data_IF_502838697761
#
_entry.id   IF_502838697761
#
_cell.length_a   1.000
_cell.length_b   1.000
_cell.length_c   1.000
_cell.angle_alpha   90.00
_cell.angle_beta   90.00
_cell.angle_gamma   90.00
#
_symmetry.space_group_name_H-M   'P 1'
#
loop_
_entity.id
_entity.type
_entity.pdbx_description
1 polymer ?
#
# COMPACT_ATOMS: atom_id res chain seq x y z
N UNK A 1 42.43 13.03 15.17
CA UNK A 1 41.45 13.71 15.98
C UNK A 1 40.29 13.81 14.71
N UNK A 2 39.64 13.20 14.05
CA UNK A 2 38.63 13.44 12.94
C UNK A 2 38.38 11.80 12.22
N UNK A 3 36.58 11.78 12.55
CA UNK A 3 36.06 10.78 12.27
C UNK A 3 35.55 10.11 13.58
N UNK A 4 34.92 11.48 13.73
CA UNK A 4 33.83 10.72 15.19
C UNK A 4 32.65 11.35 14.02
N UNK A 5 31.71 10.85 13.13
CA UNK A 5 30.30 11.08 12.47
C UNK A 5 29.68 10.38 13.57
N UNK A 6 28.83 11.67 14.55
CA UNK A 6 27.92 10.72 15.45
C UNK A 6 26.74 9.67 14.37
N UNK A 7 26.53 8.52 15.29
CA UNK A 7 26.11 7.56 14.14
C UNK A 7 24.51 8.28 14.19
N UNK A 8 24.02 8.60 15.26
CA UNK A 8 22.48 9.33 15.26
C UNK A 8 22.48 10.43 14.06
N UNK A 9 23.30 10.97 13.50
CA UNK A 9 23.52 11.74 12.45
C UNK A 9 23.46 10.97 11.21
N UNK A 10 24.24 9.55 11.12
CA UNK A 10 24.34 9.01 9.77
C UNK A 10 22.66 8.39 9.23
N UNK A 11 21.84 8.06 10.62
CA UNK A 11 20.62 6.97 9.90
C UNK A 11 19.83 8.52 9.75
N UNK A 12 19.46 9.42 10.94
CA UNK A 12 18.63 10.42 10.40
C UNK A 12 19.31 10.81 9.04
N UNK A 13 20.59 10.94 8.30
CA UNK A 13 20.53 11.60 7.16
C UNK A 13 20.48 10.15 5.70
N UNK A 14 20.30 8.97 6.71
CA UNK A 14 19.91 7.97 5.02
C UNK A 14 18.33 8.45 4.28
N UNK A 15 17.56 9.40 4.78
CA UNK A 15 16.89 10.16 4.02
C UNK A 15 17.15 11.34 3.69
N UNK A 16 17.91 11.87 4.34
CA UNK A 16 18.47 13.46 3.56
C UNK A 16 19.60 13.43 2.92
N UNK A 17 20.50 12.25 3.18
CA UNK A 17 21.88 12.11 2.02
C UNK A 17 21.21 11.41 0.46
N UNK A 18 21.17 12.62 0.05
CA UNK A 18 20.78 12.73 -1.41
C UNK A 18 22.35 12.45 -1.67
N UNK A 19 22.73 11.18 -1.75
CA UNK A 19 23.69 10.38 -2.87
C UNK A 19 24.69 11.02 -2.60
N UNK A 20 25.59 11.23 -1.10
CA UNK A 20 26.56 11.91 -0.93
C UNK A 20 27.93 10.83 -1.30
N UNK A 21 27.87 10.37 -2.35
CA UNK A 21 29.50 9.64 -2.33
C UNK A 21 29.52 9.44 -4.10
N UNK A 22 30.33 10.54 -4.60
CA UNK A 22 31.14 10.26 -5.93
C UNK A 22 30.24 9.53 -7.04
N UNK A 23 29.83 10.59 -8.11
CA UNK A 23 28.93 10.29 -9.47
C UNK A 23 27.67 10.61 -9.65
N UNK A 24 27.07 11.13 -8.97
CA UNK A 24 25.68 11.81 -9.46
C UNK A 24 26.07 13.03 -11.02
N UNK A 25 26.17 13.21 -11.82
CA UNK A 25 26.27 14.09 -12.92
C UNK A 25 24.94 14.56 -13.07
N UNK A 26 24.56 15.73 -11.72
CA UNK A 26 23.58 16.81 -12.21
C UNK A 26 23.88 17.34 -13.77
N UNK A 27 23.92 16.80 -14.73
CA UNK A 27 23.67 16.94 -16.24
C UNK A 27 22.85 16.16 -16.79
N UNK A 28 22.81 17.29 -18.27
CA UNK A 28 21.43 17.19 -18.87
C UNK A 28 20.65 15.69 -18.97
N UNK A 29 19.34 15.48 -18.75
CA UNK A 29 18.53 14.37 -18.50
C UNK A 29 19.05 12.87 -18.31
N UNK A 30 19.58 13.29 -16.96
CA UNK A 30 19.56 11.92 -15.97
C UNK A 30 18.76 11.45 -15.30
N UNK A 31 17.54 11.02 -16.13
CA UNK A 31 17.04 10.20 -16.22
C UNK A 31 15.82 9.20 -14.93
N UNK A 32 16.02 9.67 -13.65
CA UNK A 32 15.02 8.67 -12.90
C UNK A 32 13.82 8.76 -12.59
N UNK A 33 13.22 8.23 -13.83
CA UNK A 33 12.28 8.78 -14.16
C UNK A 33 11.06 7.61 -13.87
N UNK A 34 9.83 8.18 -13.38
CA UNK A 34 8.70 6.56 -12.82
C UNK A 34 8.05 6.84 -14.39
N UNK A 35 7.04 5.51 -14.06
CA UNK A 35 6.47 5.24 -15.46
C UNK A 35 5.16 6.16 -15.49
N UNK A 36 4.17 6.35 -16.57
CA UNK A 36 3.35 7.56 -16.66
C UNK A 36 2.06 7.20 -15.78
N UNK A 37 1.48 5.31 -15.60
CA UNK A 37 0.46 4.97 -15.48
C UNK A 37 0.80 4.77 -13.97
N UNK A 38 1.97 4.90 -13.51
CA UNK A 38 1.92 4.80 -11.83
C UNK A 38 0.96 5.78 -11.01
N UNK A 39 0.81 6.05 -9.42
CA UNK A 39 -0.08 6.63 -9.08
C UNK A 39 0.37 6.99 -7.88
N UNK A 40 0.11 8.64 -7.48
CA UNK A 40 0.65 9.19 -6.38
C UNK A 40 -0.71 9.83 -5.53
N UNK A 41 -0.97 9.63 -4.68
CA UNK A 41 -2.23 10.07 -3.76
C UNK A 41 -2.06 11.12 -3.31
N UNK A 42 -3.30 12.10 -3.50
CA UNK A 42 -3.28 13.38 -2.85
C UNK A 42 -3.46 13.25 -1.48
N UNK A 43 -3.04 13.83 -0.46
CA UNK A 43 -3.16 13.53 1.21
C UNK A 43 -4.03 14.47 1.58
N UNK A 44 -4.62 15.28 0.49
CA UNK A 44 -5.89 16.60 1.32
C UNK A 44 -7.14 15.84 0.94
N UNK A 45 -7.30 15.60 -0.40
CA UNK A 45 -8.44 14.82 -1.22
C UNK A 45 -8.74 12.91 -0.81
N UNK A 46 -7.74 12.45 -0.71
CA UNK A 46 -7.54 10.71 -1.14
C UNK A 46 -7.06 10.50 -2.75
N UNK A 47 -7.80 11.33 -3.59
CA UNK A 47 -7.88 11.21 -4.98
C UNK A 47 -6.07 10.47 -5.79
N UNK A 48 -6.61 9.43 -5.93
CA UNK A 48 -5.46 8.74 -6.43
C UNK A 48 -5.03 8.59 -8.05
N UNK A 49 -4.64 9.70 -8.43
CA UNK A 49 -4.15 9.68 -10.24
C UNK A 49 -2.66 9.27 -10.70
N UNK A 50 -2.62 9.12 -11.82
CA UNK A 50 -1.14 8.47 -12.38
C UNK A 50 -0.64 9.74 -12.64
N UNK A 51 0.78 9.62 -12.81
CA UNK A 51 1.43 11.11 -12.79
C UNK A 51 1.08 11.67 -14.40
N UNK A 52 0.96 10.78 -15.85
CA UNK A 52 0.25 11.66 -16.66
C UNK A 52 -0.39 12.25 -16.57
N UNK A 53 -1.39 12.00 -15.62
CA UNK A 53 -2.63 12.71 -15.19
C UNK A 53 -2.14 14.01 -14.43
N UNK A 54 -1.55 14.02 -13.73
CA UNK A 54 -1.04 15.01 -12.97
C UNK A 54 -0.23 16.00 -13.33
N UNK A 55 0.49 15.28 -14.57
CA UNK A 55 1.32 16.24 -15.18
C UNK A 55 0.71 17.15 -16.63
N UNK A 56 -0.32 16.51 -16.61
CA UNK A 56 -1.36 17.75 -17.84
C UNK A 56 -1.97 18.69 -16.50
N UNK A 57 -2.53 18.13 -15.38
CA UNK A 57 -3.13 19.45 -14.30
C UNK A 57 -2.07 19.91 -14.08
N UNK A 58 -0.76 19.74 -13.77
CA UNK A 58 0.09 21.23 -13.78
C UNK A 58 0.40 21.83 -14.90
N UNK A 59 -0.45 21.80 -16.20
CA UNK A 59 -0.02 22.94 -17.25
C UNK A 59 -1.01 23.52 -17.27
N UNK A 60 -2.05 23.43 -16.05
CA UNK A 60 -3.28 23.82 -15.69
C UNK A 60 -2.85 24.88 -14.69
N UNK A 61 -1.70 24.64 -14.17
CA UNK A 61 -1.32 25.44 -12.70
C UNK A 61 -1.79 24.77 -11.15
N UNK A 62 -2.33 23.47 -11.48
CA UNK A 62 -2.94 22.96 -10.44
C UNK A 62 -2.03 21.92 -9.85
N UNK A 63 -1.45 22.44 -8.43
CA UNK A 63 -0.38 21.79 -8.03
C UNK A 63 -0.79 20.48 -7.40
N UNK A 64 0.21 19.43 -7.46
CA UNK A 64 0.66 17.92 -6.55
C UNK A 64 0.85 17.73 -5.59
N UNK A 65 0.07 17.77 -4.41
CA UNK A 65 0.20 17.52 -3.28
C UNK A 65 0.09 16.11 -2.86
N UNK A 66 1.44 15.85 -2.39
CA UNK A 66 1.96 14.04 -1.95
C UNK A 66 2.24 13.52 -0.74
N UNK A 67 2.48 12.81 -0.57
CA UNK A 67 3.33 12.18 0.66
C UNK A 67 4.53 11.99 0.26
N UNK A 68 5.12 12.41 1.22
CA UNK A 68 6.85 12.18 1.45
C UNK A 68 7.24 11.68 2.71
N UNK A 69 8.60 10.98 2.99
CA UNK A 69 8.85 10.31 4.10
C UNK A 69 9.66 11.53 4.94
N UNK A 70 9.74 12.07 6.02
CA UNK A 70 10.63 13.22 6.79
C UNK A 70 11.83 12.12 7.38
N UNK A 71 13.01 12.65 7.84
CA UNK A 71 13.95 11.74 8.44
C UNK A 71 13.90 10.99 9.47
N UNK A 72 12.64 11.16 10.10
CA UNK A 72 12.64 10.44 11.22
C UNK A 72 11.42 9.04 10.78
N UNK A 73 11.46 8.70 9.39
CA UNK A 73 10.68 8.07 8.91
C UNK A 73 9.14 7.79 9.21
N UNK A 74 8.43 9.29 8.99
CA UNK A 74 7.11 9.60 9.32
C UNK A 74 6.92 10.13 7.88
N UNK A 75 5.35 9.66 7.25
CA UNK A 75 4.44 10.22 6.56
C UNK A 75 4.25 11.69 6.59
N UNK A 76 4.75 12.31 5.57
CA UNK A 76 4.29 14.23 5.73
C UNK A 76 3.37 14.50 4.94
N UNK A 77 2.65 15.24 4.76
CA UNK A 77 2.53 16.30 3.71
C UNK A 77 3.40 16.71 2.59
N UNK A 78 3.59 17.17 1.75
CA UNK A 78 4.49 17.84 1.05
C UNK A 78 3.43 18.20 -0.72
N UNK A 79 4.24 18.74 -1.38
CA UNK A 79 4.23 19.64 -2.69
C UNK A 79 4.74 18.74 -3.67
N UNK A 80 4.54 18.47 -5.31
CA UNK A 80 5.56 18.63 -6.36
C UNK A 80 5.95 19.76 -6.65
N UNK A 81 7.05 20.45 -6.78
CA UNK A 81 7.59 21.32 -7.18
C UNK A 81 7.43 21.30 -8.90
N UNK A 82 7.77 20.79 -9.75
CA UNK A 82 7.16 20.52 -11.09
C UNK A 82 7.35 19.00 -11.11
N UNK A 83 6.96 18.13 -12.04
CA UNK A 83 6.84 16.98 -13.01
C UNK A 83 7.08 17.47 -14.57
N UNK A 84 7.89 16.98 -14.83
CA UNK A 84 8.44 17.13 -16.44
C UNK A 84 8.57 15.64 -17.11
N UNK A 85 8.50 16.19 -18.34
CA UNK A 85 7.76 14.83 -19.44
C UNK A 85 9.38 14.39 -19.35
N UNK A 86 10.02 13.35 -19.56
CA UNK A 86 11.89 12.58 -19.89
C UNK A 86 11.20 11.52 -21.04
N UNK A 87 10.24 11.70 -21.95
CA UNK A 87 10.10 10.77 -23.10
C UNK A 87 10.00 9.48 -22.35
N UNK A 88 10.04 8.77 -23.42
CA UNK A 88 10.17 6.97 -23.97
C UNK A 88 11.12 6.66 -22.97
N UNK A 89 11.15 5.62 -22.37
CA UNK A 89 12.82 5.23 -21.33
C UNK A 89 12.44 3.86 -21.37
N UNK A 90 13.72 2.66 -21.36
CA UNK A 90 13.44 1.41 -20.57
C UNK A 90 13.23 1.60 -19.31
N UNK A 91 11.67 0.62 -18.68
CA UNK A 91 11.64 0.60 -17.81
C UNK A 91 11.45 -0.80 -17.08
N UNK A 92 11.67 -0.97 -15.30
CA UNK A 92 11.83 -1.82 -14.86
C UNK A 92 11.05 -1.97 -13.89
N UNK A 93 9.55 -3.10 -13.42
CA UNK A 93 8.91 -3.76 -12.61
C UNK A 93 9.65 -3.72 -10.91
N UNK A 94 9.76 -3.67 -10.01
CA UNK A 94 10.00 -3.82 -8.71
C UNK A 94 8.61 -4.43 -8.22
N UNK A 95 8.72 -5.45 -7.47
CA UNK A 95 7.51 -5.90 -6.62
C UNK A 95 8.09 -6.56 -5.63
N UNK A 96 6.99 -6.38 -4.24
CA UNK A 96 7.51 -6.56 -3.05
C UNK A 96 6.89 -7.91 -2.65
N UNK A 97 6.98 -8.78 -1.82
CA UNK A 97 6.50 -9.53 -1.34
C UNK A 97 4.73 -9.64 -0.89
N UNK A 98 4.39 -8.63 -0.52
CA UNK A 98 3.04 -8.59 -0.13
C UNK A 98 2.48 -7.90 -1.56
N UNK A 99 3.40 -7.51 -2.55
CA UNK A 99 2.16 -7.42 -3.58
C UNK A 99 2.69 -5.99 -4.17
N UNK A 100 2.96 -4.77 -3.76
CA UNK A 100 3.33 -3.73 -3.98
C UNK A 100 4.17 -3.78 -5.18
N UNK A 101 3.63 -2.77 -6.46
CA UNK A 101 4.61 -2.45 -7.65
C UNK A 101 4.58 -1.37 -7.85
N UNK A 102 5.86 -0.71 -7.87
CA UNK A 102 6.17 0.11 -8.66
C UNK A 102 7.19 0.02 -10.32
N UNK A 103 6.87 0.65 -10.90
CA UNK A 103 7.71 0.42 -12.39
C UNK A 103 8.20 2.11 -12.56
N UNK A 104 10.21 1.60 -12.62
CA UNK A 104 10.87 2.89 -12.55
C UNK A 104 11.83 2.80 -13.72
N UNK A 105 12.88 3.53 -14.22
CA UNK A 105 13.88 3.49 -14.60
C UNK A 105 15.15 3.14 -13.88
N UNK A 106 16.17 2.09 -14.96
CA UNK A 106 16.75 1.80 -13.96
C UNK A 106 18.09 2.32 -13.37
N UNK A 107 18.11 3.84 -13.34
CA UNK A 107 18.94 4.15 -12.02
C UNK A 107 17.86 4.78 -11.26
N UNK A 108 16.67 4.70 -11.26
CA UNK A 108 15.80 5.57 -9.89
C UNK A 108 15.87 4.98 -8.70
N UNK A 109 16.44 5.88 -7.84
CA UNK A 109 16.35 5.13 -6.68
C UNK A 109 15.03 4.18 -5.71
N UNK A 110 15.15 3.45 -5.34
CA UNK A 110 14.26 2.89 -3.77
C UNK A 110 15.33 2.55 -2.54
N UNK A 111 14.13 3.54 -1.44
CA UNK A 111 15.04 3.45 -0.37
C UNK A 111 14.81 2.28 0.15
N UNK A 112 16.03 1.48 0.40
CA UNK A 112 16.27 0.25 1.56
C UNK A 112 16.70 0.70 2.80
N UNK A 113 16.94 -0.49 3.62
CA UNK A 113 17.16 -0.31 4.83
C UNK A 113 18.89 0.98 5.16
N UNK A 114 19.29 0.49 3.93
CA UNK A 114 20.92 1.03 4.12
C UNK A 114 20.98 2.45 3.14
N UNK A 115 19.72 2.71 2.80
CA UNK A 115 19.84 3.99 2.04
C UNK A 115 19.30 3.96 0.40
N UNK A 116 19.17 4.76 -0.66
CA UNK A 116 18.67 5.15 -1.68
C UNK A 116 19.89 4.22 -2.50
N UNK A 117 19.06 3.27 -3.21
CA UNK A 117 19.75 2.31 -3.95
C UNK A 117 18.56 2.14 -5.23
N UNK A 118 19.40 2.24 -6.57
CA UNK A 118 19.08 2.30 -7.48
C UNK A 118 18.42 0.68 -8.01
N UNK A 119 17.08 0.79 -9.19
CA UNK A 119 16.82 -0.47 -9.70
C UNK A 119 17.97 -1.58 -10.22
N UNK A 120 18.88 -0.69 -10.98
CA UNK A 120 19.65 -1.76 -11.06
C UNK A 120 20.70 -2.53 -10.29
N UNK A 121 20.92 -1.70 -9.06
CA UNK A 121 21.73 -2.23 -7.79
C UNK A 121 20.80 -2.94 -7.23
N UNK A 122 19.84 -3.04 -7.46
CA UNK A 122 18.77 -4.23 -6.43
C UNK A 122 18.90 -5.54 -6.26
N UNK A 123 18.90 -5.99 -5.84
CA UNK A 123 18.89 -7.20 -5.66
C UNK A 123 17.01 -7.92 -5.15
N UNK A 124 16.78 -9.20 -5.71
CA UNK A 124 16.11 -10.03 -5.19
C UNK A 124 16.36 -10.46 -3.61
N UNK A 125 15.42 -10.32 -2.68
CA UNK A 125 15.60 -10.43 -0.82
C UNK A 125 16.11 -9.44 -0.71
N UNK A 126 16.20 -8.26 -1.14
CA UNK A 126 16.69 -7.28 -0.27
C UNK A 126 15.37 -6.46 -0.21
N UNK A 127 15.46 -5.62 1.06
CA UNK A 127 13.94 -4.87 1.52
C UNK A 127 14.29 -3.22 1.46
N UNK A 128 12.94 -2.96 0.84
CA UNK A 128 12.46 -1.88 0.68
C UNK A 128 11.52 -1.10 1.44
N UNK A 129 11.54 -0.12 1.08
CA UNK A 129 10.22 0.97 2.54
C UNK A 129 8.99 1.01 1.90
N UNK A 130 8.01 0.58 2.11
CA UNK A 130 6.70 0.74 2.00
C UNK A 130 5.80 1.47 3.05
N UNK A 131 4.59 2.03 2.67
CA UNK A 131 4.29 2.59 3.62
C UNK A 131 3.26 1.44 4.63
N UNK A 132 3.32 1.73 5.87
CA UNK A 132 2.85 0.74 7.21
C UNK A 132 0.98 1.28 7.02
N UNK A 133 0.92 2.45 6.68
CA UNK A 133 -0.68 2.69 6.89
C UNK A 133 -0.77 4.17 5.70
N UNK A 134 -1.57 4.36 5.51
CA UNK A 134 -1.92 5.70 4.68
C UNK A 134 -3.47 5.85 4.84
N UNK A 135 -3.43 6.80 5.77
CA UNK A 135 -5.12 6.98 6.83
C UNK A 135 -5.34 8.56 6.48
N UNK A 136 -5.41 8.67 4.62
CA UNK A 136 -6.06 10.03 4.18
C UNK A 136 -7.24 9.62 4.01
N UNK A 137 -7.83 10.05 4.07
CA UNK A 137 -9.69 10.10 3.71
C UNK A 137 -9.83 11.50 2.55
N UNK A 138 -11.17 11.14 1.78
CA UNK A 138 -11.34 12.38 0.89
C UNK A 138 -12.55 13.22 1.84
N UNK A 139 -13.63 13.60 1.06
CA UNK A 139 -14.75 14.41 1.93
C UNK A 139 -16.27 13.80 1.00
N UNK A 140 -15.74 13.24 -0.08
CA UNK A 140 -16.99 13.21 -1.23
C UNK A 140 -18.31 11.97 -0.14
N UNK A 141 -19.45 12.20 -0.29
CA UNK A 141 -20.55 11.18 0.24
C UNK A 141 -21.34 11.00 -0.77
N UNK A 142 -21.64 9.80 -1.05
CA UNK A 142 -22.26 8.78 -2.21
C UNK A 142 -23.08 8.22 -1.51
N UNK A 143 -24.70 8.35 -2.35
CA UNK A 143 -25.77 7.67 -1.53
C UNK A 143 -25.88 6.05 -1.43
N UNK A 144 -25.47 5.27 0.21
CA UNK A 144 -24.90 4.34 0.52
C UNK A 144 -25.67 3.48 -0.54
N UNK A 145 -26.98 3.59 -1.08
CA UNK A 145 -27.75 2.36 -2.01
C UNK A 145 -26.77 2.32 -3.05
N UNK A 146 -26.71 2.97 -3.61
CA UNK A 146 -25.64 3.04 -5.29
C UNK A 146 -24.56 2.48 -4.50
N UNK A 147 -23.71 2.79 -3.64
CA UNK A 147 -22.25 2.02 -3.42
C UNK A 147 -22.21 0.91 -3.28
N UNK A 148 -23.77 0.06 -2.24
CA UNK A 148 -23.35 -1.52 -2.27
C UNK A 148 -24.02 -1.97 -3.49
N UNK A 149 -24.59 -1.20 -4.50
CA UNK A 149 -25.06 -2.20 -5.63
C UNK A 149 -23.88 -2.30 -6.14
N UNK A 150 -22.86 -0.99 -6.17
CA UNK A 150 -21.09 -0.50 -7.02
C UNK A 150 -20.67 -2.16 -6.64
N UNK A 151 -20.57 -2.04 -5.40
CA UNK A 151 -19.74 -2.90 -4.96
C UNK A 151 -19.87 -4.20 -4.49
N UNK A 152 -20.94 -4.33 -4.98
CA UNK A 152 -21.85 -6.31 -4.80
C UNK A 152 -21.56 -6.79 -6.20
N UNK A 153 -21.89 -6.06 -7.12
CA UNK A 153 -21.50 -6.06 -8.62
C UNK A 153 -20.44 -5.97 -9.08
N UNK A 154 -19.19 -5.39 -8.70
CA UNK A 154 -18.05 -5.29 -8.76
C UNK A 154 -17.36 -6.64 -7.79
N UNK A 155 -17.83 -6.76 -7.15
CA UNK A 155 -17.96 -7.81 -6.06
C UNK A 155 -17.91 -9.78 -7.20
N UNK A 156 -19.15 -10.20 -7.31
CA UNK A 156 -19.67 -10.91 -7.87
C UNK A 156 -20.41 -10.60 -8.90
N UNK A 157 -20.88 -9.66 -9.55
CA UNK A 157 -21.90 -9.33 -10.64
C UNK A 157 -21.52 -9.93 -11.91
N UNK A 158 -21.95 -10.34 -12.93
CA UNK A 158 -21.90 -11.51 -13.99
C UNK A 158 -22.75 -10.27 -15.18
N UNK A 159 -22.17 -9.97 -15.72
CA UNK A 159 -23.13 -9.04 -17.11
C UNK A 159 -23.53 -9.74 -18.42
N UNK A 160 -25.02 -9.65 -18.60
CA UNK A 160 -26.05 -10.15 -19.61
C UNK A 160 -26.21 -8.88 -20.51
N UNK A 161 -27.11 -9.64 -21.82
CA UNK A 161 -27.38 -9.10 -22.52
C UNK A 161 -28.01 -7.36 -21.74
N UNK A 162 -29.06 -7.65 -21.36
CA UNK A 162 -29.80 -6.33 -20.55
C UNK A 162 -30.02 -6.46 -19.47
N UNK A 163 -29.13 -6.84 -18.68
CA UNK A 163 -29.11 -6.77 -17.37
C UNK A 163 -27.77 -7.23 -16.49
N UNK A 164 -27.75 -7.42 -14.97
CA UNK A 164 -26.30 -8.16 -14.47
C UNK A 164 -26.94 -8.83 -13.35
N UNK A 165 -26.89 -10.40 -13.40
CA UNK A 165 -26.77 -11.26 -12.21
C UNK A 165 -25.78 -11.33 -11.31
N UNK A 166 -26.40 -11.67 -10.16
CA UNK A 166 -25.68 -11.73 -8.91
C UNK A 166 -26.30 -13.38 -7.82
N UNK A 167 -25.44 -13.97 -7.94
CA UNK A 167 -25.98 -15.01 -7.09
C UNK A 167 -25.69 -14.89 -5.79
N UNK A 168 -26.97 -15.37 -4.84
CA UNK A 168 -26.51 -14.69 -3.82
C UNK A 168 -26.23 -15.97 -3.05
N UNK A 169 -25.22 -15.79 -2.06
CA UNK A 169 -24.09 -16.74 -1.94
C UNK A 169 -24.75 -16.66 -0.35
N UNK A 170 -25.24 -15.46 0.52
CA UNK A 170 -25.37 -15.32 2.08
C UNK A 170 -26.97 -14.62 1.54
N UNK A 171 -27.99 -15.03 2.57
CA UNK A 171 -29.08 -14.22 3.07
C UNK A 171 -29.45 -13.14 3.11
N UNK A 172 -28.37 -12.19 3.87
CA UNK A 172 -28.33 -10.49 4.76
C UNK A 172 -27.97 -9.77 3.57
N UNK A 173 -26.62 -10.37 2.37
CA UNK A 173 -26.68 -9.92 1.27
C UNK A 173 -27.19 -9.87 0.36
N UNK A 174 -28.20 -10.79 0.27
CA UNK A 174 -29.19 -10.85 -0.87
C UNK A 174 -30.49 -9.76 -0.22
N UNK A 175 -30.96 -9.62 0.65
CA UNK A 175 -31.61 -8.83 1.62
C UNK A 175 -31.36 -6.87 1.35
N UNK A 176 -29.96 -7.29 1.23
CA UNK A 176 -29.30 -5.81 1.73
C UNK A 176 -29.65 -5.29 -0.13
N UNK A 177 -29.48 -6.04 -0.69
CA UNK A 177 -29.35 -5.78 -2.48
C UNK A 177 -30.26 -5.56 -2.66
N UNK A 178 -31.62 -6.17 -2.53
CA UNK A 178 -33.05 -6.11 -2.85
C UNK A 178 -33.10 -4.30 -2.22
N UNK A 179 -33.30 -4.34 -1.05
CA UNK A 179 -33.32 -3.10 -0.70
C UNK A 179 -32.59 -2.06 -1.18
N UNK A 180 -31.34 -2.09 -1.15
CA UNK A 180 -30.64 -1.05 -2.10
C UNK A 180 -31.18 -0.53 -3.61
N UNK A 181 -32.17 -2.29 -4.04
CA UNK A 181 -32.23 -2.08 -5.64
C UNK A 181 -33.59 -1.14 -5.28
N UNK A 182 -34.17 -1.55 -4.51
CA UNK A 182 -35.94 -0.66 -4.25
C UNK A 182 -35.84 0.69 -3.99
N UNK A 183 -34.64 0.93 -3.12
CA UNK A 183 -34.48 2.48 -2.84
C UNK A 183 -33.95 3.58 -4.18
N UNK A 184 -33.21 2.71 -5.12
CA UNK A 184 -32.83 3.78 -5.60
C UNK A 184 -33.35 3.11 -7.28
N UNK A 185 -35.41 2.70 -7.24
CA UNK A 185 -35.21 2.51 -8.64
C UNK A 185 -34.67 1.34 -9.70
N UNK A 186 -34.29 0.37 -9.59
CA UNK A 186 -33.38 -0.47 -10.13
C UNK A 186 -34.74 -1.81 -10.18
N UNK A 187 -34.97 -2.20 -11.36
CA UNK A 187 -36.03 -3.11 -11.13
C UNK A 187 -35.31 -4.80 -11.27
N UNK A 188 -35.74 -5.53 -10.41
CA UNK A 188 -35.05 -6.89 -10.04
C UNK A 188 -35.82 -8.02 -10.23
N UNK A 189 -35.42 -8.75 -10.62
CA UNK A 189 -36.00 -10.64 -10.93
C UNK A 189 -35.11 -11.66 -10.13
N UNK A 190 -35.86 -12.14 -9.48
CA UNK A 190 -35.39 -13.07 -8.62
C UNK A 190 -36.04 -14.91 -9.41
N UNK A 191 -34.81 -15.29 -9.58
CA UNK A 191 -34.55 -16.88 -10.00
C UNK A 191 -34.47 -17.71 -9.04
N UNK A 192 -35.48 -18.20 -8.29
CA UNK A 192 -35.75 -19.29 -7.18
C UNK A 192 -34.91 -20.86 -7.69
N UNK A 193 -34.71 -21.36 -9.11
CA UNK A 193 -33.94 -22.46 -9.01
C UNK A 193 -32.84 -22.62 -9.61
N UNK A 194 -32.20 -22.99 -8.71
CA UNK A 194 -30.83 -23.69 -8.87
C UNK A 194 -30.14 -22.39 -8.13
N UNK A 195 -29.83 -22.02 -7.16
CA UNK A 195 -28.57 -20.99 -6.44
C UNK A 195 -29.43 -19.03 -6.98
N UNK A 196 -29.98 -18.56 -5.73
CA UNK A 196 -31.30 -17.65 -5.58
C UNK A 196 -30.30 -16.64 -6.29
N UNK A 197 -30.59 -16.29 -7.62
CA UNK A 197 -29.81 -15.76 -8.16
C UNK A 197 -30.57 -14.05 -8.57
N UNK A 198 -30.31 -13.04 -8.31
CA UNK A 198 -31.19 -11.95 -8.83
C UNK A 198 -30.29 -10.92 -10.06
N UNK A 199 -31.44 -10.96 -10.85
CA UNK A 199 -30.80 -10.39 -11.89
C UNK A 199 -31.62 -8.48 -12.29
N UNK A 200 -30.08 -7.56 -12.36
CA UNK A 200 -30.76 -6.09 -12.31
C UNK A 200 -31.33 -5.53 -13.90
N UNK A 201 -32.54 -5.50 -13.83
CA UNK A 201 -32.86 -4.80 -15.82
C UNK A 201 -32.04 -4.41 -15.84
N UNK A 202 -31.98 -3.58 -16.88
CA UNK A 202 -32.00 -2.72 -17.30
C UNK A 202 -30.08 -2.01 -17.08
N UNK A 203 -29.82 -2.40 -16.63
CA UNK A 203 -28.55 -2.09 -16.13
C UNK A 203 -27.41 -1.35 -16.40
N UNK A 204 -27.45 -1.34 -17.93
CA UNK A 204 -26.56 -0.40 -18.79
C UNK A 204 -26.92 0.70 -18.01
N UNK A 205 -28.17 1.12 -17.88
CA UNK A 205 -28.21 2.82 -17.51
C UNK A 205 -27.41 3.18 -16.11
N UNK A 206 -27.17 2.02 -15.43
CA UNK A 206 -26.11 2.34 -14.17
C UNK A 206 -25.11 3.45 -14.43
N UNK A 207 -24.67 4.11 -13.71
CA UNK A 207 -23.68 5.35 -13.94
C UNK A 207 -22.42 4.78 -13.76
N UNK A 208 -22.26 3.59 -13.01
CA UNK A 208 -21.30 2.96 -12.90
C UNK A 208 -20.87 1.77 -13.74
N UNK A 209 -21.59 1.48 -14.78
CA UNK A 209 -21.96 0.01 -15.90
C UNK A 209 -20.40 -0.04 -16.26
N UNK A 210 -19.76 0.77 -17.05
CA UNK A 210 -18.32 0.73 -17.23
C UNK A 210 -17.57 0.24 -16.48
N UNK A 211 -17.08 0.55 -15.40
CA UNK A 211 -16.47 -0.06 -13.94
C UNK A 211 -16.16 -0.87 -13.76
N UNK A 212 -18.08 -1.63 -13.76
CA UNK A 212 -18.20 -2.79 -13.50
C UNK A 212 -17.73 -3.88 -14.45
N UNK A 213 -18.03 -3.57 -15.93
CA UNK A 213 -17.24 -4.22 -17.05
C UNK A 213 -16.00 -4.61 -17.01
N UNK A 214 -15.90 -3.29 -16.86
CA UNK A 214 -13.77 -3.45 -16.84
C UNK A 214 -13.78 -3.58 -15.49
N UNK A 215 -13.95 -4.64 -14.27
CA UNK A 215 -13.55 -4.43 -13.75
C UNK A 215 -12.70 -3.65 -12.78
N UNK A 216 -13.12 -2.15 -12.62
CA UNK A 216 -12.15 -1.35 -12.67
C UNK A 216 -12.90 -0.52 -11.01
N UNK A 217 -12.06 0.30 -10.10
CA UNK A 217 -12.68 0.75 -8.90
C UNK A 217 -12.85 2.24 -9.82
N UNK A 218 -14.23 2.77 -9.02
CA UNK A 218 -14.54 4.26 -10.06
C UNK A 218 -13.47 5.41 -9.14
N UNK A 219 -12.69 6.83 -9.83
CA UNK A 219 -12.72 7.35 -9.21
C UNK A 219 -12.39 7.87 -8.39
N UNK A 220 -14.03 8.54 -8.01
CA UNK A 220 -14.63 8.78 -6.72
C UNK A 220 -14.37 8.07 -5.54
N UNK A 221 -14.19 6.86 -5.52
CA UNK A 221 -14.06 5.73 -4.63
C UNK A 221 -12.92 6.12 -3.65
N UNK A 222 -12.11 6.68 -4.40
CA UNK A 222 -10.81 7.27 -3.47
C UNK A 222 -10.83 8.30 -2.76
N UNK A 223 -11.86 8.93 -3.63
CA UNK A 223 -12.22 10.67 -2.79
C UNK A 223 -13.55 10.93 -1.48
N UNK A 224 -14.10 9.38 -1.91
CA UNK A 224 -14.64 9.39 -0.30
C UNK A 224 -14.45 9.29 0.86
N UNK A 225 -15.18 9.83 1.93
CA UNK A 225 -15.16 10.00 3.61
C UNK A 225 -14.27 8.72 4.14
N UNK A 226 -14.10 8.75 4.88
CA UNK A 226 -13.78 7.26 6.04
C UNK A 226 -15.01 6.64 6.41
N UNK A 227 -16.11 6.86 6.29
CA UNK A 227 -17.42 6.49 6.63
C UNK A 227 -17.74 5.69 5.12
N UNK A 228 -18.15 6.24 4.16
CA UNK A 228 -18.53 5.84 2.58
C UNK A 228 -17.62 5.42 2.27
N UNK A 229 -16.12 4.95 2.39
CA UNK A 229 -14.85 4.05 1.75
C UNK A 229 -15.13 3.05 2.57
N UNK A 230 -14.79 2.58 4.34
CA UNK A 230 -15.61 2.10 5.15
C UNK A 230 -17.02 0.94 4.52
N UNK A 231 -17.56 1.72 4.52
CA UNK A 231 -19.17 0.94 3.85
C UNK A 231 -18.88 0.56 2.35
N UNK A 232 -18.24 0.96 1.39
CA UNK A 232 -17.57 0.63 0.14
C UNK A 232 -17.09 -0.52 0.35
N UNK A 233 -16.16 -1.02 0.89
CA UNK A 233 -15.49 -2.03 0.97
C UNK A 233 -15.66 -2.99 1.86
N UNK A 234 -16.88 -2.96 3.01
CA UNK A 234 -17.27 -3.53 3.74
C UNK A 234 -18.15 -4.65 2.99
N UNK A 235 -18.79 -3.42 2.58
CA UNK A 235 -19.50 -4.05 1.08
C UNK A 235 -19.18 -5.23 -0.12
N UNK A 236 -18.04 -4.25 0.03
CA UNK A 236 -17.11 -5.72 -1.50
C UNK A 236 -16.94 -6.73 -0.76
N UNK A 237 -16.27 -6.83 0.77
CA UNK A 237 -16.16 -8.33 1.10
C UNK A 237 -17.15 -8.71 1.43
N UNK A 238 -18.26 -8.66 2.05
CA UNK A 238 -19.31 -9.17 2.48
C UNK A 238 -20.22 -9.78 1.57
N UNK A 239 -19.67 -9.62 0.03
CA UNK A 239 -20.71 -10.07 -1.42
C UNK A 239 -19.55 -11.03 -2.04
N UNK A 240 -17.95 -10.91 -2.15
CA UNK A 240 -16.80 -11.21 -2.60
C UNK A 240 -15.61 -11.90 -1.56
N UNK A 241 -15.71 -11.92 -0.26
CA UNK A 241 -14.78 -12.21 0.46
C UNK A 241 -15.21 -13.52 1.04
N UNK A 242 -13.89 -14.10 2.03
CA UNK A 242 -14.17 -15.50 2.58
C UNK A 242 -13.63 -14.74 3.75
N UNK A 243 -14.62 -15.60 5.38
CA UNK A 243 -13.84 -15.62 6.11
C UNK A 243 -13.45 -16.78 7.29
N UNK A 244 -12.47 -17.48 7.34
CA UNK A 244 -12.45 -18.44 8.10
C UNK A 244 -11.22 -18.33 9.34
N UNK A 245 -12.33 -19.35 10.17
CA UNK A 245 -11.72 -19.39 11.99
C UNK A 245 -10.95 -20.84 11.65
N UNK A 246 -10.01 -20.54 10.46
CA UNK A 246 -9.10 -21.69 10.68
C UNK A 246 -7.34 -21.70 12.13
N UNK A 247 -6.69 -22.33 11.55
CA UNK A 247 -5.47 -22.52 12.61
C UNK A 247 -5.01 -21.10 12.97
N UNK A 248 -5.20 -20.71 11.16
CA UNK A 248 -4.75 -19.06 11.54
C UNK A 248 -6.48 -18.58 11.28
N UNK A 249 -6.71 -17.78 11.87
CA UNK A 249 -7.74 -16.87 11.63
C UNK A 249 -7.70 -15.83 10.14
N UNK A 250 -8.27 -15.97 9.13
CA UNK A 250 -7.77 -15.27 7.68
C UNK A 250 -9.22 -14.54 7.17
N UNK A 251 -9.16 -13.13 6.82
CA UNK A 251 -9.86 -12.89 5.74
C UNK A 251 -9.29 -12.57 4.36
N UNK A 252 -9.74 -13.15 2.96
CA UNK A 252 -9.68 -12.64 2.17
C UNK A 252 -10.41 -12.44 0.77
N UNK A 253 -9.83 -11.86 -0.13
CA UNK A 253 -10.56 -11.71 -1.18
C UNK A 253 -9.54 -12.39 -3.14
N UNK A 254 -10.45 -12.75 -3.88
CA UNK A 254 -9.88 -13.43 -4.54
C UNK A 254 -10.74 -12.67 -6.01
N UNK A 255 -10.05 -12.26 -7.28
CA UNK A 255 -10.01 -11.93 -8.14
C UNK A 255 -9.17 -12.37 -9.26
N UNK A 256 -9.33 -12.24 -10.73
CA UNK A 256 -8.37 -12.58 -11.92
C UNK A 256 -7.87 -11.40 -12.09
N UNK A 257 -8.38 -10.62 -11.61
CA UNK A 257 -7.49 -8.97 -12.01
C UNK A 257 -6.73 -8.44 -11.20
N UNK A 258 -5.71 -8.68 -11.42
CA UNK A 258 -3.93 -8.11 -10.81
C UNK A 258 -4.63 -6.43 -10.30
N UNK A 259 -4.70 -5.27 -11.17
CA UNK A 259 -5.16 -4.01 -11.07
C UNK A 259 -5.74 -4.16 -9.73
N UNK A 260 -7.03 -4.50 -9.93
CA UNK A 260 -8.38 -4.69 -9.02
C UNK A 260 -7.62 -5.08 -7.82
N UNK A 261 -7.16 -6.18 -7.54
CA UNK A 261 -6.07 -6.84 -5.88
C UNK A 261 -5.23 -5.61 -5.28
N UNK A 262 -4.31 -5.05 -6.58
CA UNK A 262 -3.74 -3.91 -5.63
C UNK A 262 -4.28 -2.74 -5.52
N UNK A 263 -5.80 -2.00 -6.46
CA UNK A 263 -6.33 -0.85 -5.66
C UNK A 263 -7.19 -1.65 -4.23
N UNK A 264 -7.94 -2.39 -4.37
CA UNK A 264 -8.37 -3.26 -3.08
C UNK A 264 -6.79 -3.37 -1.78
N UNK A 265 -5.86 -3.59 -2.27
CA UNK A 265 -4.95 -3.36 -0.98
C UNK A 265 -4.35 -1.92 -0.59
N UNK A 266 -4.05 -1.01 -2.08
CA UNK A 266 -4.52 0.08 -1.14
C UNK A 266 -5.47 1.21 -0.43
N UNK A 267 -6.64 0.51 -0.61
CA UNK A 267 -7.48 1.38 0.06
C UNK A 267 -7.63 0.08 1.41
N UNK A 268 -7.63 -0.85 1.34
CA UNK A 268 -7.33 -1.08 2.40
C UNK A 268 -6.59 -0.61 3.54
N UNK A 269 -5.35 -0.74 2.96
CA UNK A 269 -3.91 0.68 3.43
C UNK A 269 -4.45 1.86 4.23
N UNK A 270 -5.29 2.26 3.69
CA UNK A 270 -5.99 3.35 4.56
C UNK A 270 -6.17 2.82 5.52
N UNK A 271 -6.56 2.15 6.00
CA UNK A 271 -7.47 1.45 7.55
C UNK A 271 -6.45 0.76 8.30
N UNK A 272 -5.08 1.29 7.77
CA UNK A 272 -4.10 0.35 8.60
C UNK A 272 -3.96 -0.85 7.67
N UNK A 273 -4.78 -1.72 7.47
CA UNK A 273 -4.89 -3.55 7.28
C UNK A 273 -3.91 -3.51 6.39
N UNK A 274 -3.05 -4.28 6.85
CA UNK A 274 -2.20 -5.22 5.83
C UNK A 274 -2.10 -6.25 5.67
N UNK A 275 -1.92 -6.24 4.14
CA UNK A 275 -2.74 -7.71 3.66
C UNK A 275 -1.12 -8.06 2.64
N UNK A 276 -1.61 -9.58 2.31
CA UNK A 276 -0.19 -10.10 1.37
C UNK A 276 -1.06 -10.45 -0.17
N UNK A 277 -0.56 -10.18 -1.13
CA UNK A 277 -0.88 -10.94 -2.59
C UNK A 277 -0.34 -11.73 -2.75
N UNK A 278 -1.04 -12.81 -2.99
CA UNK A 278 -0.66 -14.12 -3.11
C UNK A 278 -1.47 -14.85 -4.92
N UNK A 279 -0.23 -15.06 -5.66
CA UNK A 279 -0.63 -15.43 -7.16
C UNK A 279 -0.64 -17.07 -6.52
N UNK A 280 -2.53 -17.61 -7.08
CA UNK A 280 -2.38 -18.92 -6.98
C UNK A 280 -2.83 -18.97 -8.78
N UNK A 281 -2.46 -20.44 -8.94
CA UNK A 281 -2.89 -21.21 -10.13
C UNK A 281 -4.08 -22.03 -9.73
N UNK A 282 -5.47 -21.89 -10.70
CA UNK A 282 -6.17 -22.51 -10.13
C UNK A 282 -7.29 -22.79 -11.53
N UNK A 283 -7.12 -24.13 -11.94
CA UNK A 283 -8.71 -24.91 -13.21
C UNK A 283 -7.59 -23.74 -14.40
N UNK A 284 -6.40 -23.29 -14.97
CA UNK A 284 -5.92 -23.21 -15.54
C UNK A 284 -6.12 -21.60 -15.88
N UNK A 285 -6.14 -21.08 -14.74
CA UNK A 285 -6.41 -19.74 -14.68
C UNK A 285 -5.39 -19.07 -13.66
N UNK A 286 -4.92 -17.91 -13.48
CA UNK A 286 -4.19 -17.09 -12.78
C UNK A 286 -5.55 -16.16 -11.65
N UNK A 287 -5.35 -16.61 -10.59
CA UNK A 287 -6.20 -15.76 -9.06
C UNK A 287 -5.57 -15.12 -8.64
N UNK A 288 -5.67 -13.79 -8.05
CA UNK A 288 -4.99 -13.20 -6.84
C UNK A 288 -5.40 -12.95 -5.60
N UNK A 289 -4.87 -13.68 -4.40
CA UNK A 289 -5.75 -13.70 -3.28
C UNK A 289 -4.99 -12.70 -2.77
N UNK A 290 -5.79 -11.70 -2.03
CA UNK A 290 -5.57 -10.96 -0.85
C UNK A 290 -5.92 -11.14 0.33
N UNK A 291 -4.91 -11.30 1.25
CA UNK A 291 -5.19 -11.82 2.34
C UNK A 291 -4.98 -11.20 3.52
N UNK A 292 -5.67 -10.77 4.71
CA UNK A 292 -5.68 -10.21 6.07
C UNK A 292 -5.71 -11.63 7.09
N UNK A 293 -3.97 -11.42 7.66
CA UNK A 293 -3.59 -12.71 7.91
C UNK A 293 -3.16 -12.10 9.36
N UNK A 294 -2.75 -10.85 9.90
CA UNK A 294 -2.01 -10.39 10.98
C UNK A 294 -3.26 -10.30 11.89
N UNK A 295 -3.40 -10.56 13.51
CA UNK A 295 -3.98 -10.34 13.76
C UNK A 295 -4.51 -9.26 14.36
N UNK A 296 -3.78 -8.05 14.28
CA UNK A 296 -4.17 -6.49 14.33
C UNK A 296 -4.77 -6.33 13.11
N UNK A 297 -4.29 -6.45 11.74
CA UNK A 297 -5.16 -6.31 10.41
C UNK A 297 -6.42 -6.98 10.61
N UNK A 298 -6.69 -8.03 10.84
CA UNK A 298 -8.37 -8.97 11.37
C UNK A 298 -8.87 -8.10 12.16
N UNK A 299 -8.54 -7.49 12.98
CA UNK A 299 -8.84 -6.60 14.45
C UNK A 299 -9.45 -5.17 13.59
N UNK A 300 -8.63 -4.94 13.13
CA UNK A 300 -8.59 -3.33 12.17
C UNK A 300 -9.93 -3.45 11.26
N UNK A 301 -9.79 -5.00 10.42
CA UNK A 301 -10.76 -5.48 9.46
C UNK A 301 -11.93 -5.26 10.00
N UNK A 302 -12.55 -5.92 11.30
CA UNK A 302 -13.67 -6.15 11.88
C UNK A 302 -14.38 -4.88 12.08
N UNK A 303 -13.54 -4.26 12.90
CA UNK A 303 -13.74 -2.80 13.78
C UNK A 303 -14.31 -1.94 12.68
N UNK A 304 -13.29 -1.70 11.07
CA UNK A 304 -13.94 -0.76 10.41
C UNK A 304 -15.05 -0.93 9.35
N UNK A 305 -14.95 -2.38 8.84
CA UNK A 305 -15.40 -2.99 7.81
C UNK A 305 -16.14 -4.47 8.02
N UNK A 306 -16.62 -4.66 9.18
CA UNK A 306 -17.88 -5.59 9.07
C UNK A 306 -18.90 -5.14 9.24
N UNK A 307 -19.87 -6.16 8.13
CA UNK A 307 -21.09 -5.89 8.06
C UNK A 307 -22.26 -6.49 8.50
N UNK A 308 -23.64 -6.04 9.02
CA UNK A 308 -24.54 -7.37 9.46
C UNK A 308 -24.83 -8.34 8.23
N UNK A 309 -24.41 -8.26 7.26
CA UNK A 309 -24.66 -8.87 6.14
C UNK A 309 -24.26 -10.61 6.47
N UNK A 310 -23.02 -10.51 7.09
CA UNK A 310 -22.61 -11.37 7.57
C UNK A 310 -21.86 -11.52 9.05
N UNK A 311 -21.60 -13.05 9.50
CA UNK A 311 -21.38 -13.23 10.73
C UNK A 311 -19.89 -13.43 11.03
N UNK A 312 -19.26 -13.01 11.84
CA UNK A 312 -17.86 -12.33 11.92
C UNK A 312 -17.00 -13.12 13.48
N UNK A 313 -18.11 -13.75 14.02
CA UNK A 313 -17.60 -14.01 15.77
C UNK A 313 -16.77 -15.06 15.73
N UNK A 314 -16.68 -16.32 14.69
CA UNK A 314 -15.93 -16.99 14.55
C UNK A 314 -14.37 -16.34 14.26
N UNK A 315 -14.42 -16.00 13.68
CA UNK A 315 -13.41 -15.40 13.08
C UNK A 315 -12.33 -14.11 14.01
N UNK A 316 -13.66 -13.44 14.92
CA UNK A 316 -12.78 -12.19 15.93
C UNK A 316 -12.19 -13.32 16.94
N UNK A 317 -13.22 -14.01 17.39
CA UNK A 317 -12.86 -15.36 18.36
C UNK A 317 -11.74 -15.68 18.28
N UNK A 318 -11.67 -16.23 16.92
CA UNK A 318 -9.84 -17.07 16.60
C UNK A 318 -8.93 -16.25 16.59
N UNK A 319 -8.71 -14.68 15.91
CA UNK A 319 -8.32 -13.59 16.12
C UNK A 319 -7.48 -13.14 17.34
N UNK A 320 -8.82 -12.86 18.39
CA UNK A 320 -7.87 -12.65 19.67
C UNK A 320 -7.19 -13.97 20.58
N UNK A 321 -7.31 -15.18 20.44
CA UNK A 321 -6.48 -15.82 20.45
C UNK A 321 -5.26 -16.61 19.87
N UNK A 322 -5.02 -15.51 18.57
CA UNK A 322 -3.56 -15.48 17.94
C UNK A 322 -2.75 -14.73 18.79
N UNK A 323 -1.38 -15.45 18.68
CA UNK A 323 -0.34 -14.60 19.15
C UNK A 323 0.18 -13.71 18.54
N UNK A 324 -0.48 -12.76 18.70
CA UNK A 324 0.06 -11.31 17.98
C UNK A 324 1.44 -11.20 17.44
N UNK A 325 1.47 -11.31 15.97
CA UNK A 325 2.94 -11.07 15.05
C UNK A 325 3.05 -9.62 15.46
N UNK A 326 4.03 -9.44 15.89
CA UNK A 326 4.35 -7.85 16.36
C UNK A 326 5.53 -8.06 14.89
N UNK A 327 5.87 -6.51 14.48
CA UNK A 327 6.74 -6.09 13.50
C UNK A 327 7.76 -6.37 13.82
N UNK A 328 9.00 -6.34 12.85
CA UNK A 328 10.12 -6.73 13.00
C UNK A 328 11.21 -5.53 12.39
N UNK A 329 11.93 -4.83 13.00
CA UNK A 329 12.99 -4.59 12.07
C UNK A 329 14.16 -5.13 11.33
N UNK A 330 14.03 -5.12 10.84
CA UNK A 330 14.83 -6.02 9.39
C UNK A 330 16.53 -6.06 10.08
N UNK A 331 17.46 -7.52 9.69
CA UNK A 331 18.78 -7.69 10.12
C UNK A 331 19.35 -6.70 10.17
N UNK A 332 19.60 -5.85 8.90
CA UNK A 332 20.34 -4.92 8.84
C UNK A 332 20.32 -3.87 9.91
N UNK A 333 19.73 -3.46 10.44
CA UNK A 333 19.53 -3.03 11.88
C UNK A 333 20.78 -3.12 12.66
N UNK A 334 21.05 -4.43 12.77
CA UNK A 334 21.99 -4.68 13.94
C UNK A 334 23.60 -4.52 13.30
N UNK A 335 23.44 -3.88 12.52
CA UNK A 335 24.98 -3.18 11.87
C UNK A 335 24.95 -1.81 12.36
N UNK A 336 24.09 -0.87 12.85
CA UNK A 336 23.90 0.37 13.71
C UNK A 336 24.02 0.10 15.02
N UNK A 337 23.47 -0.90 15.72
CA UNK A 337 23.61 -1.67 16.96
C UNK A 337 24.73 -1.78 17.76
N UNK A 338 25.72 -2.78 16.64
CA UNK A 338 26.92 -2.99 17.07
C UNK A 338 27.60 -1.86 16.82
N UNK A 339 27.76 -0.89 15.56
CA UNK A 339 28.46 -0.02 15.77
C UNK A 339 28.55 0.87 17.30
N UNK A 340 27.30 1.19 17.49
CA UNK A 340 26.99 2.10 18.71
C UNK A 340 27.51 1.30 20.07
N UNK A 341 27.15 0.32 19.86
CA UNK A 341 27.97 -0.95 21.30
C UNK A 341 29.02 -0.45 21.70
N UNK A 342 30.10 -1.02 20.20
CA UNK A 342 31.24 -0.85 20.74
C UNK A 342 31.93 0.82 20.80
N UNK A 343 31.08 1.63 20.22
CA UNK A 343 30.96 3.09 20.63
C UNK A 343 30.73 3.15 22.42
N UNK A 344 30.27 2.84 22.67
CA UNK A 344 29.39 2.96 24.05
C UNK A 344 30.74 1.63 25.05
N UNK A 345 31.29 0.49 24.84
CA UNK A 345 32.14 -0.20 25.14
C UNK A 345 31.41 -1.35 26.18
N UNK A 346 29.90 -1.45 25.25
CA UNK A 346 29.04 -2.09 26.05
C UNK A 346 28.95 -3.79 25.62
N UNK A 347 29.00 -5.14 26.71
CA UNK A 347 29.04 -6.05 25.78
C UNK A 347 27.60 -6.56 25.10
N UNK A 348 27.83 -7.52 24.67
CA UNK A 348 26.34 -7.91 23.94
C UNK A 348 25.36 -8.33 24.96
N UNK A 349 25.60 -8.76 26.34
CA UNK A 349 24.64 -8.79 27.36
C UNK A 349 24.18 -7.69 28.03
N UNK A 350 24.98 -6.40 28.02
CA UNK A 350 24.20 -5.31 28.26
C UNK A 350 23.17 -4.72 27.38
N UNK A 351 23.42 -4.79 26.51
CA UNK A 351 22.30 -4.41 25.23
C UNK A 351 21.17 -5.27 25.14
N UNK A 352 21.03 -7.02 25.34
CA UNK A 352 19.96 -7.06 25.50
C UNK A 352 19.23 -7.59 26.55
N UNK A 353 20.08 -7.26 28.19
CA UNK A 353 19.53 -6.75 28.94
C UNK A 353 19.12 -8.42 29.65
N UNK A 354 18.26 -8.25 30.97
CA UNK A 354 17.60 -9.45 31.80
C UNK A 354 16.82 -10.02 30.75
N UNK A 355 16.63 -11.58 30.88
CA UNK A 355 15.36 -12.55 30.40
C UNK A 355 15.98 -13.12 29.33
N UNK A 356 14.99 -13.79 28.33
CA UNK A 356 15.71 -15.13 27.65
C UNK A 356 15.85 -14.32 26.08
N UNK A 357 16.29 -13.09 26.08
CA UNK A 357 16.68 -12.07 24.70
C UNK A 357 18.04 -12.85 24.29
N UNK A 358 17.82 -12.92 23.20
CA UNK A 358 19.90 -13.07 22.31
C UNK A 358 19.70 -12.39 21.18
N UNK A 359 21.32 -12.19 21.22
CA UNK A 359 22.13 -11.28 20.59
C UNK A 359 21.86 -11.90 19.23
N UNK A 360 21.11 -12.24 18.16
CA UNK A 360 20.69 -12.81 17.16
C UNK A 360 20.83 -12.18 15.70
N UNK A 361 22.45 -11.87 15.77
CA UNK A 361 22.31 -10.63 14.10
C UNK A 361 21.92 -11.10 12.87
N UNK A 362 21.55 -12.78 12.87
CA UNK A 362 21.46 -13.36 11.59
C UNK A 362 19.67 -12.70 11.37
N UNK A 363 18.77 -12.30 12.26
CA UNK A 363 17.62 -12.25 12.17
C UNK A 363 17.01 -10.79 12.57
N UNK A 364 16.08 -10.64 12.01
CA UNK A 364 15.24 -9.22 12.37
C UNK A 364 14.75 -9.24 13.98
N UNK A 365 14.72 -7.97 14.21
CA UNK A 365 14.59 -7.60 15.95
C UNK A 365 12.86 -7.73 15.92
N UNK A 366 12.01 -7.86 16.86
CA UNK A 366 11.10 -7.48 17.50
C UNK A 366 10.97 -5.87 17.88
N UNK A 367 9.92 -5.26 17.78
CA UNK A 367 9.56 -3.90 18.00
C UNK A 367 9.93 -3.67 19.63
N UNK A 368 9.13 -4.96 20.19
CA UNK A 368 9.54 -4.87 21.84
C UNK A 368 10.75 -5.12 21.95
N UNK A 369 11.52 -5.89 21.69
CA UNK A 369 13.05 -5.76 21.71
C UNK A 369 13.98 -4.90 21.34
N UNK A 370 13.47 -4.20 20.33
CA UNK A 370 14.32 -3.30 19.72
C UNK A 370 14.10 -2.17 20.81
N UNK A 371 13.11 -1.50 21.46
CA UNK A 371 12.74 -0.76 22.74
C UNK A 371 13.94 -1.15 23.70
N UNK A 372 13.96 -2.28 24.21
CA UNK A 372 14.42 -2.55 25.36
C UNK A 372 16.19 -2.10 24.55
N UNK A 373 16.61 -2.55 23.52
CA UNK A 373 18.02 -2.50 23.44
C UNK A 373 17.97 -1.02 23.54
N UNK A 374 17.34 -0.09 22.65
CA UNK A 374 17.14 1.24 22.97
C UNK A 374 17.54 2.05 23.64
N UNK A 375 16.43 1.48 24.71
CA UNK A 375 16.85 1.95 26.23
C UNK A 375 18.06 1.68 26.56
N UNK A 376 18.71 0.38 26.67
CA UNK A 376 19.74 -0.15 27.22
C UNK A 376 21.05 0.69 26.42
N UNK A 377 21.02 0.80 24.61
CA UNK A 377 22.33 1.45 24.25
C UNK A 377 21.87 3.11 24.38
N UNK A 378 21.33 3.54 25.21
CA UNK A 378 20.77 4.97 24.82
C UNK A 378 20.83 5.73 23.69
N UNK A 379 20.22 4.82 22.42
CA UNK A 379 20.33 5.07 21.19
C UNK A 379 19.15 5.58 20.43
N UNK A 380 19.09 6.95 20.68
CA UNK A 380 17.89 7.58 20.36
C UNK A 380 17.26 7.28 18.46
N UNK A 381 18.13 7.13 18.13
CA UNK A 381 17.70 6.79 16.58
C UNK A 381 17.12 5.16 16.16
N UNK A 382 16.99 4.42 17.41
CA UNK A 382 16.33 3.19 17.44
C UNK A 382 14.84 3.22 17.32
N UNK A 383 15.03 3.92 17.98
CA UNK A 383 12.96 5.10 18.32
C UNK A 383 12.87 5.10 17.08
N UNK A 384 13.37 6.18 16.48
CA UNK A 384 12.58 6.71 15.28
C UNK A 384 12.75 5.61 14.38
N UNK A 385 13.18 4.36 14.39
CA UNK A 385 13.06 3.17 13.66
C UNK A 385 12.00 2.68 13.27
N UNK A 386 11.73 2.36 15.24
CA UNK A 386 10.54 1.38 16.30
C UNK A 386 9.08 2.51 15.60
N UNK A 387 9.20 3.89 15.88
CA UNK A 387 7.93 4.63 15.73
C UNK A 387 7.82 4.69 14.23
N UNK A 388 8.77 4.61 13.28
CA UNK A 388 8.28 4.46 11.58
C UNK A 388 7.12 4.21 11.05
N UNK A 389 6.93 5.10 10.18
CA UNK A 389 5.44 5.05 9.01
C UNK A 389 5.91 3.85 7.87
N UNK A 390 6.76 3.54 7.91
CA UNK A 390 7.11 2.24 6.74
C UNK A 390 7.48 1.21 7.35
N UNK A 391 6.92 -0.09 6.41
CA UNK A 391 7.72 -1.39 6.43
C UNK A 391 8.44 -1.74 5.85
N UNK A 392 9.57 -2.73 5.74
CA UNK A 392 10.82 -3.64 5.07
C UNK A 392 10.29 -4.31 4.35
N UNK A 393 9.63 -4.14 2.81
CA UNK A 393 9.22 -5.57 2.37
C UNK A 393 10.42 -6.45 1.15
N UNK A 394 10.14 -7.34 1.37
CA UNK A 394 11.39 -8.19 0.21
C UNK A 394 10.99 -8.01 -0.80
N UNK A 395 11.69 -7.37 -1.93
CA UNK A 395 11.52 -7.50 -2.97
C UNK A 395 11.82 -8.99 -3.64
N UNK A 396 10.33 -9.53 -4.49
CA UNK A 396 10.72 -10.94 -4.87
C UNK A 396 10.80 -10.65 -6.34
N UNK A 397 10.62 -9.81 -6.97
CA UNK A 397 10.38 -9.29 -8.80
C UNK A 397 11.15 -8.57 -8.71
N UNK A 398 12.52 -8.22 -10.19
CA UNK A 398 12.58 -7.07 -10.87
C UNK A 398 12.53 -7.75 -12.42
N UNK A 399 12.05 -7.11 -13.14
CA UNK A 399 11.07 -7.64 -14.50
C UNK A 399 11.08 -6.17 -15.37
N UNK A 400 12.34 -6.28 -16.85
CA UNK A 400 12.45 -5.87 -17.46
C UNK A 400 10.76 -5.58 -17.86
N UNK A 401 10.02 -3.78 -18.12
CA UNK A 401 8.80 -3.92 -18.18
C UNK A 401 8.81 -2.93 -19.65
N UNK A 402 9.74 -3.16 -20.43
CA UNK A 402 10.13 -2.50 -22.18
C UNK A 402 10.14 -0.81 -21.68
N UNK A 403 9.85 -0.60 -23.24
CA UNK A 403 9.96 1.22 -23.09
C UNK A 403 8.98 1.32 -23.10
N UNK A 404 8.58 2.80 -22.27
CA UNK A 404 7.31 3.17 -21.61
C UNK A 404 7.68 4.75 -20.99
N UNK A 405 6.15 5.53 -21.42
CA UNK A 405 6.53 6.97 -21.54
C UNK A 405 6.56 7.19 -19.48
N UNK A 406 7.86 8.42 -19.44
CA UNK A 406 8.01 8.68 -18.07
C UNK A 406 8.39 9.86 -17.68
N UNK A 407 8.34 10.12 -16.47
CA UNK A 407 8.35 11.74 -15.67
C UNK A 407 9.10 11.56 -14.56
N UNK A 408 9.92 12.73 -14.29
CA UNK A 408 10.44 13.36 -12.77
C UNK A 408 9.66 14.07 -11.97
N UNK A 409 9.42 13.71 -11.04
CA UNK A 409 8.35 14.47 -10.01
C UNK A 409 9.32 15.26 -8.70
N UNK A 410 9.26 16.22 -8.83
CA UNK A 410 10.70 17.14 -8.02
C UNK A 410 9.78 17.12 -7.05
N UNK A 411 10.64 17.06 -5.30
CA UNK A 411 10.07 17.53 -4.79
C UNK A 411 11.14 17.96 -3.52
N UNK A 412 11.39 19.19 -3.37
CA UNK A 412 12.63 19.88 -3.28
C UNK A 412 12.95 19.95 -1.44
N UNK A 413 11.93 19.32 -0.93
CA UNK A 413 11.74 19.62 0.97
C UNK A 413 12.60 18.58 1.20
N UNK A 414 12.24 17.13 0.94
CA UNK A 414 12.37 15.62 1.19
C UNK A 414 13.38 15.07 0.27
N UNK A 415 13.38 15.15 -1.26
CA UNK A 415 13.81 14.56 -2.33
C UNK A 415 13.35 12.89 -2.22
N UNK A 416 11.79 12.97 -1.90
CA UNK A 416 11.29 11.15 -2.31
C UNK A 416 9.81 11.95 -1.86
N UNK A 417 9.31 10.58 -2.15
CA UNK A 417 7.75 10.41 -2.49
C UNK A 417 7.27 8.93 -2.37
N UNK A 418 6.13 8.46 -2.20
CA UNK A 418 5.05 7.44 -2.44
C UNK A 418 4.25 7.54 -3.38
N UNK A 419 4.83 6.33 -4.13
CA UNK A 419 4.61 5.86 -6.02
C UNK A 419 4.15 4.39 -5.51
N UNK A 420 2.44 4.26 -6.14
CA UNK A 420 2.52 2.86 -5.74
C UNK A 420 2.38 1.94 -4.54
N UNK A 421 2.50 2.63 -3.11
CA UNK A 421 2.67 1.98 -2.07
C UNK A 421 4.23 1.88 -2.10
N UNK A 422 4.92 2.50 -2.32
CA UNK A 422 6.44 2.54 -2.62
C UNK A 422 6.92 3.41 -2.15
N UNK A 423 8.20 3.83 -1.05
CA UNK A 423 8.99 5.03 -1.23
C UNK A 423 10.06 5.33 -2.58
N UNK A 424 10.21 6.24 -3.40
CA UNK A 424 10.88 6.47 -3.98
C UNK A 424 11.91 7.63 -3.87
N UNK A 425 12.48 8.28 -5.02
CA UNK A 425 13.72 8.91 -4.95
C UNK A 425 13.22 10.30 -5.51
N UNK A 426 12.50 11.24 -5.23
CA UNK A 426 12.71 12.66 -5.96
C UNK A 426 14.22 12.84 -6.19
N UNK A 427 14.40 13.91 -7.60
CA UNK A 427 15.86 14.14 -7.82
C UNK A 427 15.56 15.89 -7.79
N UNK A 428 16.76 16.19 -7.50
CA UNK A 428 17.01 17.61 -7.43
C UNK A 428 17.26 17.92 -8.93
N UNK A 429 16.86 18.80 -9.39
CA UNK A 429 17.45 20.21 -10.16
C UNK A 429 18.10 21.04 -9.44
N UNK A 430 19.17 21.55 -10.48
CA UNK A 430 19.87 22.66 -9.84
C UNK A 430 19.07 23.99 -9.93
N UNK A 431 17.63 24.28 -9.55
CA UNK A 431 16.98 25.52 -9.48
C UNK A 431 17.19 26.84 -9.16
N UNK A 432 19.03 26.72 -8.79
CA UNK A 432 19.28 27.98 -8.43
C UNK A 432 20.05 28.98 -8.98
N UNK A 433 20.08 28.88 -10.65
CA UNK A 433 20.81 29.39 -11.57
C UNK A 433 19.58 29.91 -12.91
N UNK A 434 18.40 30.28 -12.74
CA UNK A 434 17.65 31.00 -13.65
C UNK A 434 16.80 32.31 -12.91
#
# INVERSE_FOLDING_TARGET
>A
MSQIINLESEILQIIRQSYHRKGLHCGERAGKCIEENQRIMNPNTGEYKSIGELYQSQQDSIATPLLTLNEFYQLKNSKAFSIEDNGVQDTFAVVTKHGARVTLTRNHPVLTFDGWKEVDALRIGERIATPKFLTVYGTKQVEKNKLRILAYMLAAGRLNKNSISFQIRYEGVGESLQKSCEAIGITTYYEHHKKSTVYLMDFRSFEFYREIEEKKIPSFIYELDRDHLAFFLGSLYSAGGWFCAGRISEIGYATKCRQFALNLKHLLLRFGIQTNLLQKEMNNSVYYHLMVYHCSSILLFLEHLATPERNYEEVQQRALKMNPSEPTLPKEVWKYIEKERIVKGMTKAEVVGKGNRRYRTEKGISLSNAREYAENLQFATLHYLIDSHVLWEEVVEIIPYGKRQTYDVFVPETHNLVVEDILVFSPCTNVLDR
#
